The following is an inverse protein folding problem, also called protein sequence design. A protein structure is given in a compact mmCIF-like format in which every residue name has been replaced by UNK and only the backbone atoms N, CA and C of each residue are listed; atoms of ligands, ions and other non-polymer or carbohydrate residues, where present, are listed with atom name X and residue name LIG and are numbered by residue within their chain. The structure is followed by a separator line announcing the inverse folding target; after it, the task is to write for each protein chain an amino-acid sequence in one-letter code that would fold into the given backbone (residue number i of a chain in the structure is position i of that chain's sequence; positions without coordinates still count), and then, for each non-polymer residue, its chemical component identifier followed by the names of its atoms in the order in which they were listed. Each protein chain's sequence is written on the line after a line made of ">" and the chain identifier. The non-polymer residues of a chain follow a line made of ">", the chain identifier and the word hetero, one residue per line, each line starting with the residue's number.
data_IF_113712018810
#
_entry.id   IF_113712018810
#
_cell.length_a   1.000
_cell.length_b   1.000
_cell.length_c   1.000
_cell.angle_alpha   90.00
_cell.angle_beta   90.00
_cell.angle_gamma   90.00
#
_symmetry.space_group_name_H-M   'P 1'
#
loop_
_entity.id
_entity.type
_entity.pdbx_description
1 polymer ?
#
# COMPACT_ATOMS: atom_id res chain seq x y z
N UNK A 1 -5.20 -1.96 -7.54
CA UNK A 1 -5.80 -1.18 -7.87
C UNK A 1 -7.23 -1.78 -7.26
N UNK A 2 -7.58 -1.19 -5.96
CA UNK A 2 -9.03 -1.40 -5.68
C UNK A 2 -8.67 -1.77 -3.71
N UNK A 3 -7.46 -1.42 -3.26
CA UNK A 3 -7.32 -1.82 -1.82
C UNK A 3 -7.65 -0.28 -1.26
N UNK A 4 -8.24 0.41 -1.69
CA UNK A 4 -8.73 2.04 -1.01
C UNK A 4 -10.24 1.79 -0.93
N UNK A 5 -10.44 1.56 -1.85
CA UNK A 5 -12.28 1.55 -2.43
C UNK A 5 -12.71 -0.03 -1.01
N UNK A 6 -12.03 -0.50 -0.74
CA UNK A 6 -12.28 -2.01 0.18
C UNK A 6 -12.00 -1.61 1.27
N UNK A 7 -10.95 -0.21 2.01
CA UNK A 7 -10.50 0.42 2.87
C UNK A 7 -11.71 1.30 3.61
N UNK A 8 -12.36 1.66 2.93
CA UNK A 8 -13.46 2.93 3.29
C UNK A 8 -14.46 1.91 4.10
N UNK A 9 -15.02 1.03 3.74
CA UNK A 9 -15.99 0.04 4.63
C UNK A 9 -15.18 -0.44 5.51
N UNK A 10 -14.00 -0.93 5.57
CA UNK A 10 -13.19 -0.82 6.57
C UNK A 10 -12.82 -0.13 7.79
N UNK A 11 -12.66 1.10 7.44
CA UNK A 11 -12.19 2.02 8.14
C UNK A 11 -14.19 2.69 9.24
N UNK A 12 -14.93 2.80 7.85
CA UNK A 12 -16.28 2.69 8.24
C UNK A 12 -16.72 1.89 9.81
N UNK A 13 -16.46 0.45 9.44
CA UNK A 13 -16.49 -0.35 10.68
C UNK A 13 -16.10 0.29 12.26
N UNK A 14 -15.14 0.85 12.24
CA UNK A 14 -13.80 0.94 13.24
C UNK A 14 -14.34 2.90 13.43
N UNK A 15 -14.75 3.32 12.91
CA UNK A 15 -15.19 5.12 12.73
C UNK A 15 -16.86 4.95 12.89
N UNK A 16 -17.35 3.70 12.86
CA UNK A 16 -19.04 3.75 12.47
C UNK A 16 -19.45 4.29 14.28
N UNK A 17 -18.77 3.55 15.53
CA UNK A 17 -18.90 3.90 17.03
C UNK A 17 -19.09 5.40 17.18
N UNK A 18 -17.61 5.99 16.62
CA UNK A 18 -17.49 7.23 16.80
C UNK A 18 -17.68 8.16 15.85
N UNK A 19 -18.31 8.14 14.74
CA UNK A 19 -19.31 9.04 13.84
C UNK A 19 -20.94 8.50 14.55
N UNK A 20 -21.54 7.63 14.90
CA UNK A 20 -22.36 7.65 15.77
C UNK A 20 -22.80 8.94 16.58
N UNK A 21 -21.94 8.93 17.71
CA UNK A 21 -21.36 9.36 18.81
C UNK A 21 -21.50 11.35 18.55
N UNK A 22 -20.83 11.28 17.37
CA UNK A 22 -20.84 13.25 16.93
C UNK A 22 -21.98 13.55 15.74
N UNK A 23 -22.73 12.54 15.07
CA UNK A 23 -23.70 13.05 14.19
C UNK A 23 -24.83 11.99 14.23
N UNK A 24 -25.35 11.93 14.89
CA UNK A 24 -27.12 11.63 15.16
C UNK A 24 -27.88 10.65 13.97
N UNK A 25 -28.02 12.11 13.15
CA UNK A 25 -29.25 12.06 12.19
C UNK A 25 -28.35 11.50 10.40
N UNK A 26 -29.34 10.37 10.14
CA UNK A 26 -28.77 9.72 9.37
C UNK A 26 -28.81 10.26 7.93
N UNK A 27 -29.52 11.32 7.76
CA UNK A 27 -29.52 12.45 6.33
C UNK A 27 -28.25 12.64 6.23
N UNK A 28 -27.44 13.28 7.20
CA UNK A 28 -26.32 14.16 7.63
C UNK A 28 -25.08 13.03 7.52
N UNK A 29 -24.84 11.90 7.38
CA UNK A 29 -24.03 10.65 7.77
C UNK A 29 -24.24 10.31 6.12
N UNK A 30 -25.28 10.38 5.30
CA UNK A 30 -25.50 9.82 3.96
C UNK A 30 -24.41 11.20 3.28
N UNK A 31 -24.87 12.57 3.15
CA UNK A 31 -24.31 13.92 3.01
C UNK A 31 -22.77 13.53 2.84
N UNK A 32 -22.02 13.33 4.37
CA UNK A 32 -20.72 13.39 4.83
C UNK A 32 -20.07 12.06 4.41
N UNK A 33 -20.75 11.03 4.28
CA UNK A 33 -19.97 10.24 3.31
C UNK A 33 -20.02 10.47 2.17
N UNK A 34 -20.91 11.12 1.07
CA UNK A 34 -20.81 11.57 -0.14
C UNK A 34 -19.75 12.06 -0.54
N UNK A 35 -19.63 13.21 0.45
CA UNK A 35 -18.03 14.61 0.34
C UNK A 35 -16.59 13.82 1.03
N UNK A 36 -17.02 12.62 1.82
CA UNK A 36 -16.11 11.88 2.27
C UNK A 36 -15.44 11.14 0.78
N UNK A 37 -16.48 10.35 0.42
CA UNK A 37 -16.21 9.95 -1.19
C UNK A 37 -15.33 10.26 -2.12
N UNK A 38 -16.22 11.54 -2.31
CA UNK A 38 -15.53 13.10 -3.16
C UNK A 38 -14.17 13.42 -2.94
N UNK A 39 -13.92 13.35 -1.83
CA UNK A 39 -12.72 13.60 -1.41
C UNK A 39 -11.68 12.73 -1.34
N UNK A 40 -11.80 11.41 -1.21
CA UNK A 40 -11.27 10.42 -1.28
C UNK A 40 -10.71 10.28 -2.63
N UNK A 41 -12.27 10.48 -3.71
CA UNK A 41 -11.70 9.71 -5.27
C UNK A 41 -10.88 11.10 -5.99
N UNK A 42 -11.28 12.41 -5.27
CA UNK A 42 -10.02 13.48 -5.38
C UNK A 42 -8.71 13.29 -5.16
N UNK A 43 -8.48 12.60 -3.85
CA UNK A 43 -6.72 12.76 -3.29
C UNK A 43 -6.46 11.32 -4.36
N UNK A 44 -7.75 10.44 -4.54
CA UNK A 44 -6.62 8.99 -5.50
C UNK A 44 -6.35 9.52 -6.60
N UNK A 45 -7.20 10.36 -7.05
CA UNK A 45 -6.47 11.31 -8.57
C UNK A 45 -5.52 12.37 -8.51
N UNK A 46 -5.59 12.91 -7.54
CA UNK A 46 -4.13 13.69 -7.31
C UNK A 46 -2.81 12.42 -6.97
N UNK A 47 -3.18 11.30 -6.37
CA UNK A 47 -2.10 10.52 -6.06
C UNK A 47 -1.44 9.68 -7.50
N UNK A 48 -2.74 9.42 -7.99
CA UNK A 48 -2.80 8.89 -9.39
C UNK A 48 -1.09 9.82 -10.37
N UNK A 49 -2.06 10.89 -10.97
CA UNK A 49 -1.18 12.18 -11.13
C UNK A 49 0.20 12.35 -10.79
N UNK A 50 0.30 12.19 -9.72
CA UNK A 50 2.02 12.44 -9.16
C UNK A 50 2.59 11.29 -9.18
N UNK A 51 1.82 9.81 -8.95
CA UNK A 51 2.72 9.09 -9.61
C UNK A 51 2.88 8.64 -10.89
N UNK A 52 2.27 9.20 -11.61
CA UNK A 52 2.47 9.12 -13.26
C UNK A 52 3.59 10.12 -13.88
N UNK A 53 3.18 11.49 -13.17
CA UNK A 53 4.61 12.41 -13.26
C UNK A 53 6.09 11.86 -13.10
N UNK A 54 5.72 10.97 -11.59
CA UNK A 54 7.36 10.37 -11.35
C UNK A 54 7.70 9.40 -11.85
N UNK A 55 6.51 8.70 -12.60
CA UNK A 55 6.71 7.81 -13.54
C UNK A 55 7.56 8.25 -14.87
N UNK A 56 6.92 9.57 -15.40
CA UNK A 56 7.43 10.41 -16.47
C UNK A 56 8.74 10.49 -16.22
N UNK A 57 9.02 10.90 -15.07
CA UNK A 57 10.31 11.84 -14.78
C UNK A 57 11.27 10.44 -15.08
N UNK A 58 10.69 9.34 -14.13
CA UNK A 58 11.89 8.13 -14.01
C UNK A 58 12.03 7.79 -15.85
N UNK A 59 10.87 7.79 -16.52
CA UNK A 59 11.25 7.19 -17.84
C UNK A 59 12.48 8.18 -18.28
N UNK A 60 12.21 9.45 -18.20
CA UNK A 60 12.42 10.32 -18.91
C UNK A 60 14.16 10.25 -18.73
N UNK A 61 14.90 9.90 -17.43
CA UNK A 61 15.97 9.57 -16.96
C UNK A 61 16.89 9.35 -17.59
N UNK A 62 18.07 10.03 -17.96
CA UNK A 62 19.10 9.68 -19.06
C UNK A 62 20.04 8.29 -18.29
N UNK A 63 19.84 8.13 -16.90
CA UNK A 63 19.91 6.73 -16.43
C UNK A 63 19.20 5.52 -16.64
N UNK A 64 20.38 4.27 -17.45
CA UNK A 64 19.82 3.39 -17.48
C UNK A 64 18.75 2.38 -16.01
N UNK A 65 19.62 2.70 -14.84
CA UNK A 65 19.36 1.81 -13.72
C UNK A 65 17.82 2.07 -13.24
N UNK A 66 17.91 4.03 -13.58
CA UNK A 66 16.43 4.52 -12.85
C UNK A 66 15.31 4.39 -13.74
N UNK A 67 15.71 4.55 -15.23
CA UNK A 67 14.53 4.08 -16.32
C UNK A 67 13.85 2.34 -15.86
N UNK A 68 14.85 1.68 -15.59
CA UNK A 68 14.82 0.32 -15.61
C UNK A 68 14.16 -0.33 -14.10
N UNK A 69 14.49 0.70 -13.54
CA UNK A 69 14.06 -0.05 -11.53
C UNK A 69 12.76 -0.81 -11.43
N UNK A 70 11.87 0.10 -11.98
CA UNK A 70 10.57 -0.17 -11.85
C UNK A 70 10.16 -2.12 -12.97
N UNK A 71 10.38 -1.87 -13.99
CA UNK A 71 10.41 -3.32 -15.10
C UNK A 71 11.28 -4.23 -14.37
N UNK A 72 12.68 -4.00 -13.60
CA UNK A 72 13.20 -4.68 -12.88
C UNK A 72 12.84 -5.57 -12.15
N UNK A 73 12.16 -5.26 -11.04
CA UNK A 73 11.84 -5.15 -9.86
C UNK A 73 10.15 -6.15 -10.07
N UNK A 74 9.73 -5.83 -11.19
CA UNK A 74 8.17 -7.22 -11.61
C UNK A 74 8.90 -7.87 -12.62
N UNK A 75 10.09 -8.24 -13.10
CA UNK A 75 10.56 -9.21 -14.10
C UNK A 75 11.22 -10.18 -12.48
N UNK A 76 12.19 -9.35 -11.50
CA UNK A 76 12.41 -10.40 -10.57
C UNK A 76 10.92 -11.27 -9.88
N UNK A 77 10.25 -10.11 -9.52
CA UNK A 77 9.18 -11.22 -9.02
C UNK A 77 8.20 -11.87 -9.38
N UNK A 78 7.98 -11.55 -11.28
CA UNK A 78 8.13 -12.43 -11.61
C UNK A 78 8.64 -14.01 -12.15
N UNK A 79 9.76 -13.68 -12.27
CA UNK A 79 11.10 -14.74 -11.90
C UNK A 79 10.66 -15.66 -10.61
N UNK A 80 11.02 -15.05 -9.08
CA UNK A 80 10.52 -15.51 -8.34
C UNK A 80 9.38 -16.50 -8.09
N UNK A 81 8.26 -16.11 -8.52
CA UNK A 81 7.03 -16.84 -8.67
C UNK A 81 7.11 -17.57 -10.04
N UNK A 82 7.76 -17.70 -10.73
CA UNK A 82 7.50 -18.14 -11.79
C UNK A 82 8.82 -19.82 -11.30
N UNK A 83 9.89 -19.64 -10.82
CA UNK A 83 10.83 -20.61 -9.75
C UNK A 83 10.46 -20.96 -8.91
N UNK A 84 9.54 -20.76 -7.87
CA UNK A 84 8.58 -21.80 -7.24
C UNK A 84 7.41 -22.34 -7.46
N UNK A 85 6.52 -21.65 -8.35
CA UNK A 85 4.91 -21.76 -8.61
C UNK A 85 5.18 -22.84 -10.02
N UNK A 86 6.35 -22.70 -10.87
CA UNK A 86 6.23 -23.58 -11.90
C UNK A 86 7.89 -24.47 -12.17
N UNK A 87 9.06 -24.19 -11.84
CA UNK A 87 10.12 -24.51 -12.36
C UNK A 87 10.44 -25.62 -11.22
N UNK A 88 10.32 -25.30 -9.58
CA UNK A 88 10.16 -26.03 -9.03
C UNK A 88 9.07 -26.99 -8.63
N UNK A 89 8.14 -27.32 -9.04
CA UNK A 89 7.25 -28.08 -9.40
C UNK A 89 7.35 -29.41 -10.61
N UNK A 90 8.10 -28.57 -11.81
CA UNK A 90 8.54 -29.84 -13.08
C UNK A 90 9.53 -30.60 -12.65
N UNK A 91 10.72 -30.08 -11.25
CA UNK A 91 12.02 -30.31 -11.30
C UNK A 91 11.90 -30.96 -10.19
N UNK A 92 10.27 -31.28 -9.67
CA UNK A 92 9.97 -32.42 -8.15
C UNK A 92 10.98 -31.94 -6.63
N UNK A 93 11.49 -30.74 -6.85
CA UNK A 93 11.84 -29.83 -5.68
C UNK A 93 11.07 -28.99 -4.87
N UNK A 94 10.12 -29.01 -5.21
CA UNK A 94 8.86 -27.95 -4.49
C UNK A 94 8.96 -28.58 -3.11
N UNK A 95 9.49 -29.54 -2.59
CA UNK A 95 9.40 -30.28 -0.97
C UNK A 95 10.66 -29.11 -0.55
N UNK A 96 11.44 -29.42 -1.52
CA UNK A 96 12.64 -29.09 -1.00
C UNK A 96 12.89 -27.47 -1.11
N UNK A 97 12.04 -27.06 -1.97
CA UNK A 97 11.92 -25.53 -1.32
C UNK A 97 10.98 -24.83 -1.06
N UNK A 98 10.46 -25.62 -0.30
CA UNK A 98 8.91 -25.20 0.71
C UNK A 98 9.71 -25.68 1.92
N UNK A 99 10.48 -26.57 2.24
CA UNK A 99 11.67 -27.12 3.88
C UNK A 99 12.33 -26.02 3.58
N UNK A 100 13.19 -25.38 2.82
CA UNK A 100 14.23 -24.05 2.64
C UNK A 100 13.41 -22.91 3.18
N UNK A 101 12.23 -22.37 2.50
CA UNK A 101 11.16 -21.59 3.23
C UNK A 101 10.95 -21.38 5.02
N UNK A 102 10.54 -22.80 4.96
CA UNK A 102 10.27 -23.16 6.27
C UNK A 102 11.13 -23.48 7.21
N UNK A 103 12.67 -23.61 6.65
CA UNK A 103 13.93 -23.43 7.41
C UNK A 103 14.16 -22.01 7.78
N UNK A 104 13.91 -21.17 7.52
CA UNK A 104 14.51 -19.89 7.52
C UNK A 104 14.30 -19.49 8.88
N UNK A 105 14.63 -19.35 9.73
CA UNK A 105 14.41 -18.88 11.25
C UNK A 105 12.91 -17.83 11.30
N UNK A 106 12.56 -18.22 12.36
CA UNK A 106 11.45 -17.36 12.43
C UNK A 106 11.92 -16.00 13.03
N UNK A 107 12.84 -15.79 13.81
CA UNK A 107 13.28 -14.58 13.92
C UNK A 107 13.26 -13.50 13.10
N UNK A 108 13.85 -14.05 11.94
CA UNK A 108 14.15 -12.91 10.13
C UNK A 108 12.65 -12.69 9.80
N UNK A 109 11.43 -13.52 10.10
CA UNK A 109 10.42 -13.34 9.43
C UNK A 109 9.62 -12.20 10.32
N UNK A 110 9.84 -12.61 12.11
CA UNK A 110 9.13 -11.41 12.84
C UNK A 110 10.24 -10.13 12.80
N UNK A 111 11.54 -9.89 12.31
CA UNK A 111 12.12 -8.42 12.14
C UNK A 111 11.83 -7.78 10.62
N UNK A 112 11.86 -8.69 9.49
CA UNK A 112 11.06 -7.85 8.53
C UNK A 112 9.49 -7.59 8.89
N UNK A 113 8.65 -8.50 9.09
CA UNK A 113 7.13 -8.29 10.12
C UNK A 113 7.29 -6.83 11.34
N UNK A 114 8.03 -6.47 11.69
CA UNK A 114 8.48 -5.46 12.62
C UNK A 114 9.09 -4.13 12.26
N UNK A 115 9.71 -4.34 11.23
CA UNK A 115 10.31 -3.39 10.30
C UNK A 115 9.42 -2.97 9.23
N UNK A 116 8.67 -3.59 8.37
CA UNK A 116 7.92 -3.44 7.79
C UNK A 116 6.28 -2.33 8.50
N UNK A 117 5.91 -3.25 9.65
CA UNK A 117 4.87 -2.63 10.43
C UNK A 117 5.26 -1.14 11.06
N UNK A 118 6.22 -0.98 11.69
CA UNK A 118 6.99 0.07 12.33
C UNK A 118 7.27 1.09 11.67
N UNK A 119 7.49 0.98 9.95
CA UNK A 119 7.56 2.06 9.16
C UNK A 119 6.34 2.40 8.54
N UNK A 120 4.91 1.64 8.35
CA UNK A 120 4.01 1.82 8.03
C UNK A 120 3.44 2.68 8.94
N UNK A 121 3.35 2.21 10.49
CA UNK A 121 3.10 3.26 11.26
C UNK A 121 3.48 4.38 11.48
N UNK A 122 4.37 4.56 11.54
CA UNK A 122 5.62 5.72 11.82
C UNK A 122 5.25 6.72 10.36
N UNK A 123 4.76 6.17 9.25
CA UNK A 123 4.67 6.83 8.16
C UNK A 123 3.01 7.24 8.52
N UNK A 124 2.14 6.35 8.70
CA UNK A 124 0.43 6.60 9.37
C UNK A 124 0.46 7.81 9.91
N UNK A 125 0.93 7.79 11.15
CA UNK A 125 1.90 8.68 12.31
C UNK A 125 1.88 10.15 11.83
N UNK A 126 2.90 10.53 10.90
CA UNK A 126 3.33 11.76 10.04
C UNK A 126 2.41 12.26 9.40
N UNK A 127 1.96 11.13 8.06
CA UNK A 127 0.77 12.24 7.60
C UNK A 127 -0.27 12.55 8.66
N UNK A 128 -0.37 11.74 9.93
CA UNK A 128 -1.59 12.56 10.55
C UNK A 128 -1.28 13.18 10.88
N UNK A 129 -0.25 13.65 11.35
CA UNK A 129 -0.04 15.08 12.09
C UNK A 129 0.39 16.46 10.77
N UNK A 130 0.98 15.72 9.31
CA UNK A 130 0.62 16.57 8.42
C UNK A 130 -0.68 17.12 8.40
N UNK A 131 -1.84 16.09 8.61
CA UNK A 131 -3.19 16.86 8.08
C UNK A 131 -3.63 17.39 8.78
N UNK A 132 -3.52 17.33 10.19
CA UNK A 132 -3.84 18.17 11.41
C UNK A 132 -3.28 19.49 11.41
N UNK A 133 -1.83 19.27 11.28
CA UNK A 133 -1.27 20.47 11.50
C UNK A 133 -1.52 21.62 10.38
N UNK A 134 -2.34 22.75 10.41
CA UNK A 134 -2.34 23.72 9.42
C UNK A 134 -1.07 24.10 8.69
N UNK A 135 -1.36 24.27 7.21
CA UNK A 135 -0.39 24.62 6.46
C UNK A 135 -0.13 25.90 6.58
N UNK A 136 1.03 26.15 7.84
CA UNK A 136 2.18 27.40 8.18
C UNK A 136 2.88 27.65 7.02
N UNK A 137 2.67 28.52 6.07
CA UNK A 137 3.52 29.16 5.41
C UNK A 137 5.09 28.73 4.92
N UNK A 138 4.86 27.87 4.00
CA UNK A 138 6.35 28.37 3.06
C UNK A 138 5.86 28.41 1.54
#
# INVERSE_FOLDING_TARGET
>A
MGALITIIPMLLQFLGPALEKVIPDAGKRAEVQAEFQKAVLENQSALNQAMAEVMKADAASEGWLTRNARPMVVVWGLAMVTYVGVIAPMLGLQKEVIAALSATPDNLWNLISISIGGFILARTVEKGIAAITPKAAR
#
